data_IF_373210107232
#
_entry.id   IF_373210107232
#
_cell.length_a   1.000
_cell.length_b   1.000
_cell.length_c   1.000
_cell.angle_alpha   90.00
_cell.angle_beta   90.00
_cell.angle_gamma   90.00
#
_symmetry.space_group_name_H-M   'P 1'
#
loop_
_entity.id
_entity.type
_entity.pdbx_description
1 polymer ?
#
# COMPACT_ATOMS: atom_id res chain seq x y z
N UNK A 1 -15.29 7.62 6.14
CA UNK A 1 -14.14 6.70 6.17
C UNK A 1 -14.21 5.35 5.02
N UNK A 2 -14.11 5.17 4.05
CA UNK A 2 -14.40 4.31 2.92
C UNK A 2 -12.68 3.28 3.59
N UNK A 3 -13.61 1.46 3.86
CA UNK A 3 -12.99 0.57 4.09
C UNK A 3 -12.08 0.29 3.07
N UNK A 4 -10.81 0.21 2.37
CA UNK A 4 -9.69 0.37 1.30
C UNK A 4 -9.30 -1.09 1.96
N UNK A 5 -9.77 -2.33 0.92
CA UNK A 5 -9.45 -3.42 1.11
C UNK A 5 -8.64 -3.86 -0.16
N UNK A 6 -7.51 -3.47 -0.19
CA UNK A 6 -6.51 -3.41 -1.17
C UNK A 6 -6.53 -4.80 -1.52
N UNK A 7 -6.46 -5.30 -3.33
CA UNK A 7 -5.70 -6.44 -4.07
C UNK A 7 -5.41 -6.51 -4.62
N UNK A 8 -4.84 -7.10 -5.98
CA UNK A 8 -4.11 -7.09 -6.83
C UNK A 8 -4.41 -8.41 -7.67
N UNK A 9 -4.07 -8.20 -9.35
CA UNK A 9 -4.05 -9.55 -9.90
C UNK A 9 -2.53 -9.24 -10.86
N UNK A 10 -1.57 -10.39 -11.07
CA UNK A 10 -0.27 -10.05 -11.99
C UNK A 10 -0.83 -10.87 -12.93
N UNK A 11 -0.42 -9.68 -14.37
CA UNK A 11 -0.90 -9.88 -15.68
C UNK A 11 0.61 -9.87 -16.65
N UNK A 12 1.12 -11.01 -17.35
CA UNK A 12 2.46 -10.78 -17.70
C UNK A 12 3.80 -10.08 -17.19
N UNK A 13 3.93 -10.61 -15.83
CA UNK A 13 4.53 -9.90 -14.74
C UNK A 13 4.30 -8.22 -14.31
N UNK A 14 3.35 -8.19 -14.71
CA UNK A 14 2.78 -6.62 -14.13
C UNK A 14 1.76 -6.99 -12.84
N UNK A 15 2.05 -5.89 -12.16
CA UNK A 15 1.30 -6.34 -10.77
C UNK A 15 -0.09 -4.96 -11.24
N UNK A 16 -1.13 -5.11 -11.34
CA UNK A 16 -2.21 -4.62 -11.63
C UNK A 16 -3.21 -4.30 -10.18
N UNK A 17 -3.16 -3.24 -9.84
CA UNK A 17 -3.87 -2.92 -8.12
C UNK A 17 -4.88 -3.08 -8.21
N UNK A 18 -5.63 -3.13 -7.35
CA UNK A 18 -7.38 -3.75 -7.14
C UNK A 18 -8.03 -3.20 -5.81
N UNK A 19 -9.42 -3.12 -6.00
CA UNK A 19 -10.14 -3.15 -4.40
C UNK A 19 -11.29 -3.80 -4.23
N UNK A 20 -11.39 -4.19 -3.31
CA UNK A 20 -12.69 -5.31 -3.11
C UNK A 20 -13.72 -4.40 -2.30
N UNK A 21 -15.48 -4.73 -2.61
CA UNK A 21 -16.38 -4.83 -1.88
C UNK A 21 -17.41 -6.06 -2.28
N UNK A 22 -18.76 -6.29 -1.44
CA UNK A 22 -19.24 -6.69 -1.43
C UNK A 22 -20.54 -6.49 -2.08
N UNK A 23 -21.21 -7.57 -2.82
CA UNK A 23 -22.29 -7.54 -4.03
C UNK A 23 -23.13 -8.67 -3.75
N UNK A 24 -24.34 -8.47 -4.22
CA UNK A 24 -25.28 -9.77 -4.58
C UNK A 24 -25.79 -10.26 -6.05
N UNK A 25 -25.42 -11.40 -6.54
CA UNK A 25 -25.80 -11.70 -7.67
C UNK A 25 -27.33 -12.70 -7.51
N UNK A 26 -27.76 -13.28 -8.65
CA UNK A 26 -29.03 -13.80 -8.69
C UNK A 26 -28.58 -15.15 -9.16
N UNK A 27 -29.38 -15.76 -8.10
CA UNK A 27 -29.14 -17.39 -8.38
C UNK A 27 -30.37 -18.04 -8.21
N UNK A 28 -31.71 -18.21 -9.29
CA UNK A 28 -32.99 -18.37 -9.19
C UNK A 28 -33.53 -17.27 -8.19
N UNK A 29 -34.32 -17.95 -7.24
CA UNK A 29 -35.29 -17.13 -6.41
C UNK A 29 -34.54 -16.60 -5.06
N UNK A 30 -33.41 -16.29 -5.20
CA UNK A 30 -32.06 -16.24 -3.74
C UNK A 30 -31.21 -15.35 -4.60
N UNK A 31 -31.02 -14.11 -3.83
CA UNK A 31 -29.73 -13.45 -3.99
C UNK A 31 -28.48 -13.99 -3.46
N UNK A 32 -27.25 -14.34 -3.71
CA UNK A 32 -25.93 -14.80 -3.29
C UNK A 32 -24.77 -14.05 -2.87
N UNK A 33 -24.61 -13.38 -2.04
CA UNK A 33 -23.34 -12.30 -1.26
C UNK A 33 -22.32 -12.58 -2.23
N UNK A 34 -21.51 -12.22 -2.60
CA UNK A 34 -20.38 -12.42 -3.56
C UNK A 34 -18.90 -10.91 -3.52
N UNK A 35 -18.21 -11.71 -3.66
CA UNK A 35 -16.96 -10.57 -3.79
C UNK A 35 -17.01 -9.89 -5.17
N UNK A 36 -16.98 -8.11 -5.11
CA UNK A 36 -16.59 -7.59 -6.35
C UNK A 36 -15.27 -7.19 -6.64
N UNK A 37 -14.06 -7.57 -7.12
CA UNK A 37 -12.99 -6.99 -7.26
C UNK A 37 -13.19 -6.10 -8.42
N UNK A 38 -12.34 -4.70 -8.12
CA UNK A 38 -12.53 -3.75 -9.25
C UNK A 38 -10.35 -3.66 -9.65
N UNK A 39 -10.57 -3.78 -10.97
CA UNK A 39 -9.11 -3.42 -10.99
C UNK A 39 -8.81 -2.30 -11.64
N UNK A 40 -7.44 -1.58 -11.24
CA UNK A 40 -7.21 -0.11 -12.34
C UNK A 40 -7.32 -0.30 -13.87
N UNK A 41 -7.22 -1.16 -14.45
CA UNK A 41 -7.48 -1.08 -16.18
C UNK A 41 -8.89 -1.01 -16.19
N UNK A 42 -9.96 -1.03 -15.36
CA UNK A 42 -11.44 -1.51 -15.57
C UNK A 42 -11.78 -2.93 -15.82
N UNK A 43 -11.11 -4.08 -15.56
CA UNK A 43 -11.93 -5.04 -15.45
C UNK A 43 -12.34 -5.52 -13.67
N UNK A 44 -12.90 -6.57 -13.76
CA UNK A 44 -13.94 -6.39 -12.82
C UNK A 44 -14.56 -7.90 -12.43
N UNK A 45 -13.92 -8.13 -11.08
CA UNK A 45 -14.60 -9.82 -11.00
C UNK A 45 -15.50 -9.76 -10.31
N UNK A 46 -16.89 -10.35 -10.43
CA UNK A 46 -17.70 -10.51 -9.56
C UNK A 46 -18.31 -12.01 -8.99
N UNK A 47 -17.04 -12.66 -9.20
CA UNK A 47 -17.93 -14.15 -8.93
C UNK A 47 -18.60 -14.71 -10.67
N UNK A 48 -18.28 -14.47 -11.34
CA UNK A 48 -18.79 -15.07 -12.51
C UNK A 48 -17.23 -16.03 -13.64
N UNK A 49 -18.16 -16.38 -14.70
CA UNK A 49 -16.80 -17.44 -15.20
C UNK A 49 -15.53 -16.65 -15.86
N UNK A 50 -15.79 -15.05 -16.03
CA UNK A 50 -14.36 -13.99 -16.73
C UNK A 50 -14.46 -12.78 -15.76
N UNK A 51 -13.84 -12.05 -15.86
CA UNK A 51 -13.53 -10.19 -15.89
C UNK A 51 -14.60 -10.04 -16.96
N UNK A 52 -15.08 -8.83 -16.22
CA UNK A 52 -15.71 -8.05 -17.59
C UNK A 52 -15.61 -6.67 -17.57
N UNK A 53 -16.33 -6.19 -18.48
CA UNK A 53 -15.54 -4.63 -18.49
C UNK A 53 -16.56 -3.84 -17.62
N UNK A 54 -16.14 -2.52 -17.58
CA UNK A 54 -16.88 -1.92 -16.56
C UNK A 54 -18.49 -1.56 -17.24
N UNK A 55 -18.55 -1.40 -18.65
CA UNK A 55 -20.04 -1.61 -19.56
C UNK A 55 -20.61 -3.16 -19.62
N UNK A 56 -19.56 -4.24 -19.58
CA UNK A 56 -20.23 -5.17 -19.33
C UNK A 56 -21.13 -5.79 -17.60
N UNK A 57 -20.46 -5.13 -16.77
CA UNK A 57 -20.86 -4.84 -15.54
C UNK A 57 -22.32 -3.79 -15.14
N UNK A 58 -22.40 -2.74 -15.58
CA UNK A 58 -23.04 -1.80 -15.83
C UNK A 58 -24.76 -3.05 -16.64
N UNK A 59 -24.67 -3.99 -17.66
CA UNK A 59 -24.94 -4.05 -18.20
C UNK A 59 -25.62 -5.25 -16.91
N UNK A 60 -24.75 -6.26 -16.12
CA UNK A 60 -25.33 -7.29 -15.32
C UNK A 60 -26.12 -6.12 -14.24
N UNK A 61 -26.20 -5.63 -14.14
CA UNK A 61 -26.59 -4.57 -12.98
C UNK A 61 -27.93 -4.23 -13.61
N UNK A 62 -28.19 -3.37 -15.07
CA UNK A 62 -29.81 -3.38 -15.49
C UNK A 62 -30.35 -4.66 -15.63
N UNK A 63 -29.56 -5.60 -16.02
CA UNK A 63 -30.53 -6.78 -16.45
C UNK A 63 -30.62 -7.77 -14.57
N UNK A 64 -30.33 -6.95 -14.02
CA UNK A 64 -30.91 -7.43 -12.15
C UNK A 64 -29.93 -8.86 -11.73
N UNK A 65 -29.17 -8.98 -12.30
CA UNK A 65 -28.23 -9.93 -12.29
C UNK A 65 -27.17 -10.22 -11.16
N UNK A 66 -27.12 -8.77 -10.81
CA UNK A 66 -26.35 -7.96 -9.90
C UNK A 66 -26.76 -7.27 -9.19
N UNK A 67 -26.95 -6.87 -8.04
CA UNK A 67 -27.46 -5.88 -7.17
C UNK A 67 -26.19 -5.14 -6.32
N UNK A 68 -26.86 -4.09 -5.84
CA UNK A 68 -26.15 -3.54 -4.05
C UNK A 68 -26.27 -4.30 -2.83
N UNK A 69 -27.60 -4.56 -2.69
CA UNK A 69 -28.68 -5.29 -2.00
C UNK A 69 -29.88 -5.88 -2.42
N UNK A 70 -30.16 -6.89 -1.57
CA UNK A 70 -32.09 -7.09 -2.05
C UNK A 70 -32.71 -6.32 -1.25
N UNK A 71 -33.67 -6.00 -1.56
CA UNK A 71 -34.90 -5.72 -0.90
C UNK A 71 -36.09 -6.56 0.13
N UNK A 72 -36.22 -5.66 0.66
CA UNK A 72 -37.90 -6.80 1.67
C UNK A 72 -38.34 -7.18 1.49
N UNK A 73 -38.17 -8.17 1.72
CA UNK A 73 -38.87 -10.21 1.84
C UNK A 73 -37.83 -10.63 0.76
N UNK A 74 -36.87 -10.43 0.19
CA UNK A 74 -36.35 -11.19 -1.13
C UNK A 74 -34.97 -12.12 -0.16
N UNK A 75 -34.96 -13.45 -0.67
CA UNK A 75 -34.79 -13.89 0.11
C UNK A 75 -32.63 -14.16 -0.36
N UNK A 76 -31.76 -13.83 0.43
CA UNK A 76 -30.47 -14.05 0.69
C UNK A 76 -29.38 -15.16 1.06
N UNK A 77 -28.57 -15.31 0.42
CA UNK A 77 -27.64 -16.19 1.19
C UNK A 77 -26.30 -16.03 0.98
N UNK A 78 -24.74 -16.56 1.94
CA UNK A 78 -24.00 -16.02 1.82
C UNK A 78 -23.69 -17.77 1.90
N UNK A 79 -22.40 -18.24 1.10
CA UNK A 79 -21.61 -19.18 0.88
C UNK A 79 -21.03 -20.18 2.44
N UNK A 80 -21.78 -21.20 2.65
CA UNK A 80 -21.25 -21.67 3.60
C UNK A 80 -21.79 -20.65 4.99
N UNK A 81 -21.80 -19.89 4.94
CA UNK A 81 -22.62 -19.29 6.42
C UNK A 81 -24.14 -19.07 6.59
N UNK A 82 -24.86 -19.35 5.32
CA UNK A 82 -26.54 -19.78 6.24
C UNK A 82 -26.70 -18.87 4.99
N UNK A 83 -28.30 -18.67 4.96
CA UNK A 83 -29.33 -17.78 4.62
C UNK A 83 -30.47 -17.39 5.00
N UNK A 84 -30.90 -16.13 4.90
CA UNK A 84 -31.75 -15.24 5.65
C UNK A 84 -33.41 -14.70 4.29
N UNK A 85 -34.09 -14.36 5.00
CA UNK A 85 -35.12 -13.22 3.74
C UNK A 85 -34.93 -12.02 4.63
N UNK A 86 -34.56 -10.78 4.00
CA UNK A 86 -34.67 -9.65 4.55
C UNK A 86 -35.53 -8.70 4.95
N UNK A 87 -35.94 -8.39 6.45
CA UNK A 87 -36.74 -8.05 6.91
C UNK A 87 -36.74 -6.44 7.41
N UNK A 88 -37.06 -5.45 7.09
CA UNK A 88 -36.71 -4.22 7.76
C UNK A 88 -35.73 -3.37 7.37
N UNK A 89 -35.40 -3.46 5.88
CA UNK A 89 -34.70 -3.04 5.22
C UNK A 89 -34.74 -1.60 5.43
N UNK A 90 -33.90 -0.78 5.85
CA UNK A 90 -33.74 0.65 5.52
C UNK A 90 -33.19 1.80 5.11
N UNK A 91 -31.84 0.53 4.41
CA UNK A 91 -31.04 1.55 3.57
C UNK A 91 -30.84 0.21 2.85
N UNK A 92 -30.01 0.79 0.83
CA UNK A 92 -30.34 0.15 0.09
C UNK A 92 -29.29 1.08 -0.81
N UNK A 93 -28.19 0.22 -1.44
CA UNK A 93 -27.36 1.19 -2.11
C UNK A 93 -28.40 1.00 -3.92
N UNK A 94 -28.25 1.72 -4.88
CA UNK A 94 -28.98 2.03 -6.18
C UNK A 94 -28.06 1.09 -7.28
N UNK A 95 -28.43 0.23 -7.75
CA UNK A 95 -27.33 -0.03 -9.33
C UNK A 95 -26.52 1.16 -9.79
N UNK A 96 -27.08 2.58 -10.15
CA UNK A 96 -26.84 3.47 -10.39
C UNK A 96 -25.61 4.31 -9.57
N UNK A 97 -25.82 3.82 -8.35
CA UNK A 97 -25.12 4.39 -7.52
C UNK A 97 -23.23 3.78 -7.19
N UNK A 98 -23.88 2.51 -7.20
CA UNK A 98 -22.80 1.06 -7.49
C UNK A 98 -22.13 1.62 -8.75
N UNK A 99 -22.31 1.71 -9.55
CA UNK A 99 -21.67 1.94 -11.28
C UNK A 99 -21.26 2.94 -10.92
N UNK A 100 -21.33 4.28 -10.27
CA UNK A 100 -20.77 5.72 -10.34
C UNK A 100 -19.48 5.25 -9.52
N UNK A 101 -19.36 4.60 -8.37
CA UNK A 101 -18.39 4.44 -7.49
C UNK A 101 -17.32 2.98 -7.53
N UNK A 102 -18.20 2.35 -9.08
CA UNK A 102 -16.91 1.74 -9.38
C UNK A 102 -16.16 2.28 -10.29
N UNK A 103 -16.53 2.82 -11.27
CA UNK A 103 -15.38 3.87 -11.97
C UNK A 103 -15.07 5.18 -11.47
N UNK A 104 -15.77 5.66 -10.23
CA UNK A 104 -14.33 6.46 -9.61
C UNK A 104 -13.41 5.73 -8.82
N UNK A 105 -13.61 3.79 -7.74
CA UNK A 105 -12.23 3.22 -7.58
C UNK A 105 -11.38 2.73 -9.23
N UNK A 106 -12.46 2.85 -10.28
CA UNK A 106 -11.14 2.47 -11.45
C UNK A 106 -10.16 3.28 -11.45
N UNK A 107 -10.74 4.99 -11.43
CA UNK A 107 -9.88 6.32 -12.31
C UNK A 107 -8.72 6.27 -10.62
N UNK A 108 -9.69 6.07 -9.36
CA UNK A 108 -8.37 6.37 -8.25
C UNK A 108 -7.52 4.95 -8.28
N UNK A 109 -7.99 3.73 -8.60
CA UNK A 109 -6.44 2.86 -8.79
C UNK A 109 -6.07 3.18 -10.37
N UNK A 110 -5.83 3.52 -10.88
CA UNK A 110 -5.08 4.02 -12.22
C UNK A 110 -4.76 5.31 -12.13
N UNK A 111 -4.93 5.90 -10.83
CA UNK A 111 -3.89 7.25 -10.50
C UNK A 111 -4.19 8.67 -11.58
N UNK A 112 -6.11 8.40 -11.58
CA UNK A 112 -6.38 9.23 -12.32
C UNK A 112 -7.43 10.09 -11.15
N UNK A 113 -7.86 11.27 -11.74
CA UNK A 113 -8.76 11.78 -10.68
C UNK A 113 -10.07 11.56 -11.13
N UNK A 114 -10.38 11.27 -10.21
CA UNK A 114 -11.85 10.74 -9.56
C UNK A 114 -13.10 11.52 -9.70
N UNK A 115 -14.42 11.13 -9.87
CA UNK A 115 -15.14 12.69 -9.97
C UNK A 115 -15.52 13.58 -9.10
N UNK A 116 -15.21 13.43 -7.89
CA UNK A 116 -15.02 14.10 -6.81
C UNK A 116 -13.93 14.67 -7.11
N UNK A 117 -13.04 14.61 -7.32
CA UNK A 117 -11.37 15.59 -7.89
C UNK A 117 -11.98 16.26 -8.70
N UNK A 118 -12.55 15.97 -10.03
CA UNK A 118 -12.45 16.31 -11.25
C UNK A 118 -13.37 17.41 -10.79
N UNK A 119 -14.72 17.49 -9.82
CA UNK A 119 -15.78 18.90 -9.23
C UNK A 119 -15.13 19.54 -8.19
N UNK A 120 -13.95 19.02 -7.50
CA UNK A 120 -13.61 20.15 -6.85
C UNK A 120 -12.39 20.86 -7.65
N UNK A 121 -11.87 20.25 -8.51
CA UNK A 121 -11.25 21.46 -9.67
C UNK A 121 -12.00 22.27 -10.19
N UNK A 122 -13.03 21.73 -10.70
CA UNK A 122 -14.27 22.54 -11.41
C UNK A 122 -14.68 24.05 -10.45
N UNK A 123 -14.44 23.59 -9.05
CA UNK A 123 -14.77 24.70 -8.02
C UNK A 123 -13.87 25.42 -7.82
N UNK A 124 -12.61 25.34 -8.36
CA UNK A 124 -11.12 26.33 -8.19
C UNK A 124 -11.20 26.98 -9.27
N UNK A 125 -11.65 26.53 -10.77
CA UNK A 125 -11.49 27.27 -11.84
C UNK A 125 -12.90 28.44 -11.58
N UNK A 126 -13.90 27.51 -11.49
CA UNK A 126 -14.94 29.02 -10.97
C UNK A 126 -14.87 29.98 -10.42
N UNK A 127 -14.21 29.88 -8.96
CA UNK A 127 -13.70 30.51 -7.96
C UNK A 127 -12.61 31.53 -8.39
N UNK A 128 -12.06 31.21 -9.14
CA UNK A 128 -11.15 32.08 -9.52
C UNK A 128 -11.59 33.10 -11.16
N UNK A 129 -12.53 32.24 -11.49
CA UNK A 129 -13.24 33.07 -12.90
C UNK A 129 -14.91 32.76 -13.05
N UNK A 130 -15.58 33.41 -12.28
CA UNK A 130 -16.95 33.58 -11.81
C UNK A 130 -17.87 33.73 -13.17
N UNK A 131 -17.61 33.04 -14.13
CA UNK A 131 -18.65 32.92 -15.48
C UNK A 131 -19.57 32.07 -15.12
N UNK A 132 -20.24 32.13 -16.20
CA UNK A 132 -21.68 31.15 -16.17
C UNK A 132 -21.11 29.69 -17.19
N UNK A 133 -20.00 29.82 -17.98
CA UNK A 133 -19.52 28.58 -18.52
C UNK A 133 -19.07 27.71 -17.12
N UNK A 134 -18.22 28.86 -15.98
CA UNK A 134 -17.49 27.93 -15.54
C UNK A 134 -18.37 27.51 -14.30
N UNK A 135 -19.61 28.13 -14.09
CA UNK A 135 -21.06 27.72 -13.37
C UNK A 135 -21.62 26.63 -13.87
N UNK A 136 -21.65 26.61 -15.21
CA UNK A 136 -22.47 25.49 -15.49
C UNK A 136 -21.40 23.75 -16.02
N UNK A 137 -19.96 24.31 -15.94
CA UNK A 137 -18.96 23.20 -15.97
C UNK A 137 -18.39 22.60 -14.42
N UNK A 138 -18.61 23.12 -13.64
CA UNK A 138 -19.02 23.04 -12.19
C UNK A 138 -20.38 22.32 -11.64
N UNK A 139 -21.74 22.59 -12.39
CA UNK A 139 -22.63 22.19 -11.95
C UNK A 139 -22.34 20.33 -12.58
N UNK A 140 -22.31 20.53 -13.50
CA UNK A 140 -22.07 19.17 -14.71
C UNK A 140 -21.47 18.31 -14.21
N UNK A 141 -19.82 18.57 -13.25
CA UNK A 141 -18.89 18.12 -12.51
C UNK A 141 -19.25 17.45 -11.31
N UNK A 142 -20.15 18.00 -10.39
CA UNK A 142 -20.80 18.33 -8.92
C UNK A 142 -21.85 16.53 -9.60
N UNK A 143 -22.71 16.48 -11.03
CA UNK A 143 -23.89 16.03 -11.55
C UNK A 143 -22.98 14.19 -11.60
N UNK A 144 -21.77 14.00 -12.20
CA UNK A 144 -20.55 12.81 -12.33
C UNK A 144 -20.50 12.63 -11.28
N UNK A 145 -20.59 13.18 -9.77
CA UNK A 145 -20.37 12.26 -9.04
C UNK A 145 -21.40 11.61 -8.13
N UNK A 146 -21.04 10.43 -8.10
CA UNK A 146 -21.89 9.01 -7.67
C UNK A 146 -22.59 9.80 -6.18
N UNK A 147 -24.29 9.61 -6.56
CA UNK A 147 -24.82 10.23 -5.32
C UNK A 147 -24.74 10.23 -4.21
N UNK A 148 -24.28 8.78 -3.70
CA UNK A 148 -23.78 7.89 -2.61
C UNK A 148 -22.78 8.64 -2.22
N UNK A 149 -21.67 9.26 -2.89
CA UNK A 149 -20.47 10.13 -2.35
C UNK A 149 -20.59 11.03 -2.62
N UNK A 150 -21.94 12.35 -3.13
CA UNK A 150 -22.19 13.74 -3.05
C UNK A 150 -21.79 14.10 -1.47
N UNK A 151 -22.79 13.55 -0.49
CA UNK A 151 -22.62 14.51 0.49
C UNK A 151 -20.82 14.31 1.53
N UNK A 152 -19.75 13.48 0.81
CA UNK A 152 -18.90 13.50 1.65
C UNK A 152 -17.97 14.47 0.57
N UNK A 153 -18.07 14.70 -0.78
CA UNK A 153 -17.35 15.05 -1.51
C UNK A 153 -16.31 16.13 -1.25
N UNK A 154 -16.56 16.97 0.16
CA UNK A 154 -15.64 17.98 0.83
C UNK A 154 -14.85 17.29 2.34
N UNK A 155 -15.34 16.06 2.41
CA UNK A 155 -15.06 15.26 3.31
C UNK A 155 -15.55 16.24 5.18
N UNK A 156 -16.10 17.33 4.73
CA UNK A 156 -16.95 18.06 5.74
C UNK A 156 -18.40 17.12 6.21
N UNK A 157 -18.45 16.67 7.28
CA UNK A 157 -19.24 16.04 7.05
C UNK A 157 -20.77 16.88 8.17
N UNK A 158 -20.17 18.21 8.30
CA UNK A 158 -20.85 19.72 8.46
C UNK A 158 -21.66 19.96 7.59
N UNK A 159 -20.53 20.14 6.54
CA UNK A 159 -21.14 21.33 5.35
C UNK A 159 -21.83 20.11 4.19
N UNK A 160 -20.94 18.97 4.34
CA UNK A 160 -21.09 17.98 3.41
C UNK A 160 -21.01 18.87 1.79
N UNK A 161 -21.52 18.34 1.02
CA UNK A 161 -22.07 18.78 -0.31
C UNK A 161 -22.66 19.90 -0.54
N UNK A 162 -22.91 20.67 0.33
CA UNK A 162 -24.34 21.91 0.14
C UNK A 162 -23.32 23.29 0.00
N UNK A 163 -22.04 23.58 0.18
CA UNK A 163 -21.16 24.19 -0.57
C UNK A 163 -21.22 24.64 -2.17
N UNK A 164 -20.91 23.14 -2.50
CA UNK A 164 -20.46 23.16 -4.05
C UNK A 164 -21.86 23.50 -4.80
N UNK A 165 -23.27 22.41 -4.09
CA UNK A 165 -24.10 23.07 -4.73
C UNK A 165 -24.77 24.34 -5.03
N UNK A 166 -24.75 25.33 -3.83
CA UNK A 166 -24.53 26.72 -3.62
C UNK A 166 -24.19 27.43 -5.17
N UNK A 167 -22.93 27.28 -4.97
CA UNK A 167 -22.10 27.24 -5.92
C UNK A 167 -22.53 27.32 -7.45
N UNK A 168 -23.35 26.08 -7.80
CA UNK A 168 -23.30 25.10 -8.94
C UNK A 168 -24.67 25.97 -9.27
N UNK A 169 -25.55 26.48 -8.43
CA UNK A 169 -26.66 27.30 -8.21
C UNK A 169 -26.59 28.34 -8.65
N UNK A 170 -25.94 29.15 -8.56
CA UNK A 170 -25.88 30.58 -8.62
C UNK A 170 -26.66 31.69 -8.05
N UNK A 171 -26.19 32.89 -7.75
CA UNK A 171 -27.11 34.01 -7.01
C UNK A 171 -28.41 33.86 -7.02
N UNK A 172 -29.28 33.37 -8.29
CA UNK A 172 -30.30 33.71 -8.17
C UNK A 172 -31.35 32.17 -7.93
N UNK A 173 -30.21 31.51 -6.84
CA UNK A 173 -30.50 30.03 -6.34
C UNK A 173 -31.40 28.98 -6.65
N UNK A 174 -31.60 28.86 -7.98
CA UNK A 174 -32.23 28.16 -8.86
C UNK A 174 -32.95 27.34 -8.49
N UNK A 175 -33.30 25.78 -8.57
CA UNK A 175 -34.44 25.47 -8.60
C UNK A 175 -34.01 24.92 -6.59
N UNK A 176 -33.09 25.51 -6.00
CA UNK A 176 -33.08 24.65 -4.98
C UNK A 176 -33.02 26.21 -3.95
N UNK A 177 -33.45 26.93 -4.10
CA UNK A 177 -33.87 28.25 -3.56
C UNK A 177 -32.92 28.61 -2.94
N UNK A 178 -31.99 28.46 -3.25
CA UNK A 178 -30.25 29.33 -2.48
C UNK A 178 -30.55 30.85 -2.24
N UNK A 179 -30.13 31.76 -1.66
CA UNK A 179 -30.16 33.37 -1.55
C UNK A 179 -28.89 34.03 -1.88
N UNK A 180 -28.48 35.37 -1.54
CA UNK A 180 -27.64 35.55 -1.94
C UNK A 180 -26.30 35.49 -1.02
N UNK A 181 -27.18 35.50 0.19
CA UNK A 181 -25.99 34.71 1.79
C UNK A 181 -25.64 33.55 1.88
N UNK A 182 -26.60 32.36 1.31
CA UNK A 182 -25.69 31.20 1.25
C UNK A 182 -24.52 31.22 0.00
N UNK A 183 -24.82 32.27 -0.77
CA UNK A 183 -23.77 32.41 -1.85
C UNK A 183 -22.49 32.59 -1.62
N UNK A 184 -22.87 34.01 -0.69
CA UNK A 184 -21.82 34.43 -0.21
C UNK A 184 -20.73 33.72 1.17
N UNK A 185 -22.02 32.70 2.14
CA UNK A 185 -21.09 32.26 3.01
C UNK A 185 -20.00 30.60 1.81
N UNK A 186 -20.71 29.93 1.00
CA UNK A 186 -20.28 29.07 -0.04
C UNK A 186 -19.03 29.67 -0.29
N UNK A 187 -18.63 31.22 -0.68
CA UNK A 187 -17.61 31.52 -1.48
C UNK A 187 -16.46 31.53 0.06
N UNK A 188 -16.86 32.23 0.76
CA UNK A 188 -16.17 32.33 2.28
C UNK A 188 -15.72 31.27 2.99
N UNK A 189 -16.64 29.51 2.87
CA UNK A 189 -16.12 28.27 3.05
C UNK A 189 -14.74 28.35 2.02
N UNK A 190 -14.84 28.04 0.78
CA UNK A 190 -13.94 27.43 0.29
C UNK A 190 -12.71 28.66 0.24
N UNK A 191 -12.38 29.95 0.40
CA UNK A 191 -11.87 30.60 1.05
C UNK A 191 -11.14 30.16 2.51
N UNK A 192 -11.46 30.14 3.46
CA UNK A 192 -11.20 29.86 4.50
C UNK A 192 -10.44 28.10 4.34
N UNK A 193 -11.18 27.29 3.74
CA UNK A 193 -10.94 25.91 3.24
C UNK A 193 -9.47 26.01 2.24
N UNK A 194 -9.08 27.20 1.47
CA UNK A 194 -7.95 26.98 0.38
C UNK A 194 -6.74 27.19 1.58
N UNK A 195 -6.92 28.53 2.49
CA UNK A 195 -6.03 28.10 3.32
C UNK A 195 -5.53 27.28 4.62
N UNK A 196 -6.69 26.44 5.16
CA UNK A 196 -6.49 25.31 5.89
C UNK A 196 -5.99 24.02 4.97
N UNK A 197 -6.17 24.10 3.04
CA UNK A 197 -5.44 22.43 2.88
C UNK A 197 -3.83 23.13 2.52
N UNK A 198 -3.64 24.99 2.47
CA UNK A 198 -2.18 24.85 2.76
C UNK A 198 -1.44 24.96 3.86
N UNK A 199 -1.89 24.87 4.76
CA UNK A 199 -1.33 24.70 6.65
C UNK A 199 -1.78 23.22 6.62
N UNK A 200 -2.59 22.32 6.15
CA UNK A 200 -2.06 20.39 6.31
C UNK A 200 -1.16 20.13 5.34
N UNK A 201 -1.13 20.76 4.26
CA UNK A 201 0.46 20.55 3.64
C UNK A 201 1.81 20.98 3.68
N UNK A 202 1.84 21.90 4.87
CA UNK A 202 2.95 22.16 5.75
C UNK A 202 2.62 21.37 6.78
N UNK A 203 2.18 21.04 7.52
CA UNK A 203 1.64 19.59 8.76
C UNK A 203 2.61 18.69 8.19
N UNK A 204 3.73 18.78 8.07
CA UNK A 204 4.34 16.78 7.76
C UNK A 204 4.93 17.27 9.10
N UNK A 205 4.76 15.67 9.00
CA UNK A 205 5.55 15.22 10.67
C UNK A 205 7.06 15.46 10.29
N UNK A 206 7.56 15.90 11.99
CA UNK A 206 8.46 16.21 12.07
C UNK A 206 9.54 15.47 11.93
N UNK A 207 9.32 13.92 12.19
CA UNK A 207 10.23 12.75 11.67
C UNK A 207 9.61 11.78 10.54
N UNK A 208 8.76 13.07 9.87
CA UNK A 208 8.18 12.15 8.49
C UNK A 208 9.08 12.26 7.40
N UNK A 209 9.32 11.24 6.26
CA UNK A 209 10.32 11.32 5.21
C UNK A 209 9.81 13.05 4.60
N UNK A 210 11.03 13.25 4.29
CA UNK A 210 11.30 14.38 4.20
C UNK A 210 10.95 14.47 2.34
N UNK A 211 10.80 13.71 1.45
CA UNK A 211 10.31 13.20 0.19
C UNK A 211 10.11 12.41 0.04
N UNK A 212 9.35 11.86 -1.65
CA UNK A 212 9.56 10.26 -2.20
C UNK A 212 10.24 9.43 -1.62
N UNK A 213 10.00 8.29 -0.87
CA UNK A 213 10.91 7.15 -1.18
C UNK A 213 11.84 6.77 -2.48
N UNK A 214 13.04 7.01 -1.96
CA UNK A 214 14.43 6.28 -3.03
C UNK A 214 13.53 4.92 -3.35
N UNK A 215 14.19 4.75 -4.42
CA UNK A 215 13.81 3.04 -5.17
C UNK A 215 14.15 2.68 -4.65
N UNK A 216 13.88 0.83 -4.15
CA UNK A 216 14.69 0.14 -3.75
C UNK A 216 16.35 -0.52 -3.93
N UNK A 217 17.09 -0.74 -3.51
CA UNK A 217 17.93 -1.21 -3.57
C UNK A 217 17.75 -2.86 -3.32
N UNK A 218 18.12 -3.51 -4.37
CA UNK A 218 18.45 -5.15 -4.50
C UNK A 218 19.65 -5.64 -3.90
N UNK A 219 20.01 -6.42 -2.97
CA UNK A 219 21.54 -6.76 -2.70
C UNK A 219 20.87 -8.24 -3.36
N UNK A 220 21.50 -8.34 -4.75
CA UNK A 220 21.35 -9.69 -5.28
C UNK A 220 22.80 -10.63 -4.92
N UNK A 221 22.19 -12.13 -5.44
CA UNK A 221 23.61 -12.99 -5.65
C UNK A 221 24.09 -12.52 -7.08
N UNK A 222 25.74 -12.51 -6.75
CA UNK A 222 26.53 -12.14 -7.85
C UNK A 222 26.79 -13.29 -8.72
N UNK A 223 25.55 -13.15 -10.04
CA UNK A 223 25.31 -14.46 -11.23
C UNK A 223 25.65 -13.45 -12.61
N UNK A 224 26.31 -13.37 -12.99
CA UNK A 224 26.78 -12.78 -14.29
C UNK A 224 27.57 -11.12 -14.06
N UNK A 225 28.31 -10.53 -14.89
CA UNK A 225 28.92 -9.31 -14.91
C UNK A 225 28.12 -8.15 -15.31
N UNK A 226 28.27 -7.40 -14.41
CA UNK A 226 27.85 -5.95 -15.09
C UNK A 226 27.70 -4.87 -13.26
N UNK A 227 27.37 -3.87 -13.48
CA UNK A 227 27.34 -2.60 -12.46
C UNK A 227 26.53 -2.98 -11.12
N UNK A 228 25.75 -3.77 -11.13
CA UNK A 228 24.85 -4.49 -10.60
C UNK A 228 25.81 -5.19 -9.16
N UNK A 229 27.60 -5.06 -9.24
CA UNK A 229 27.74 -5.65 -8.12
C UNK A 229 28.43 -4.97 -7.15
N UNK A 230 28.13 -3.73 -6.69
CA UNK A 230 28.29 -2.92 -5.84
C UNK A 230 27.33 -3.64 -4.45
N UNK A 231 26.09 -3.91 -4.32
CA UNK A 231 25.38 -4.12 -3.47
C UNK A 231 25.34 -5.93 -3.02
N UNK A 232 26.25 -6.23 -4.39
CA UNK A 232 26.48 -8.07 -3.59
C UNK A 232 27.60 -8.12 -2.40
N UNK A 233 28.02 -7.07 -2.09
CA UNK A 233 29.58 -7.27 -1.13
C UNK A 233 29.00 -7.09 -0.02
N UNK A 234 27.72 -6.14 0.16
CA UNK A 234 26.55 -6.11 1.63
C UNK A 234 26.25 -7.04 2.13
N UNK A 235 26.10 -8.42 1.61
CA UNK A 235 25.87 -9.60 1.69
C UNK A 235 26.68 -9.97 2.90
N UNK A 236 25.95 -11.29 3.83
CA UNK A 236 26.12 -11.58 4.99
C UNK A 236 27.38 -12.74 4.63
N UNK A 237 27.49 -13.44 3.12
CA UNK A 237 27.93 -14.30 2.51
C UNK A 237 28.83 -14.09 1.64
N UNK A 238 29.11 -12.46 1.99
CA UNK A 238 30.26 -11.62 1.42
C UNK A 238 31.53 -12.34 1.94
N UNK A 239 32.62 -12.77 1.32
CA UNK A 239 34.31 -12.86 1.86
C UNK A 239 34.56 -11.62 2.25
N UNK A 240 34.31 -11.33 4.17
CA UNK A 240 35.09 -10.28 5.21
C UNK A 240 35.22 -10.66 6.22
N UNK A 241 36.46 -11.30 6.22
CA UNK A 241 36.73 -11.90 7.90
C UNK A 241 36.62 -10.61 8.74
N UNK A 242 35.72 -11.16 9.63
CA UNK A 242 35.73 -10.14 10.90
C UNK A 242 35.98 -11.27 12.19
N UNK A 243 36.32 -9.95 13.29
CA UNK A 243 36.87 -10.23 14.69
C UNK A 243 35.27 -9.86 15.74
N UNK A 244 34.58 -11.14 16.31
CA UNK A 244 33.87 -10.94 17.14
C UNK A 244 34.25 -12.06 18.03
N UNK A 245 33.86 -11.09 19.72
CA UNK A 245 34.75 -11.90 21.05
C UNK A 245 35.90 -12.49 20.51
N UNK A 246 36.89 -11.94 19.90
CA UNK A 246 38.29 -12.61 20.14
C UNK A 246 38.57 -13.56 19.17
N UNK A 247 37.50 -14.03 18.27
CA UNK A 247 37.41 -14.82 17.42
C UNK A 247 37.59 -14.53 16.05
N UNK A 248 37.91 -14.95 14.98
CA UNK A 248 38.14 -14.64 13.41
C UNK A 248 37.02 -15.38 13.19
N UNK A 249 35.95 -15.02 12.10
CA UNK A 249 35.26 -15.74 10.96
C UNK A 249 35.38 -15.40 10.04
N UNK A 250 35.32 -15.84 8.74
CA UNK A 250 35.84 -15.42 7.25
C UNK A 250 34.14 -14.93 6.78
N UNK A 251 33.47 -15.19 7.54
CA UNK A 251 32.07 -14.28 6.85
C UNK A 251 31.00 -14.33 8.13
N UNK A 252 29.97 -13.03 7.97
CA UNK A 252 28.91 -12.84 8.80
C UNK A 252 28.27 -14.27 8.89
N UNK A 253 28.00 -14.84 7.88
CA UNK A 253 27.26 -16.33 8.03
C UNK A 253 28.06 -17.24 9.22
N UNK A 254 29.41 -17.33 8.65
CA UNK A 254 29.85 -18.57 9.79
C UNK A 254 29.83 -17.47 11.28
N UNK A 255 30.28 -16.71 11.02
CA UNK A 255 29.84 -15.81 12.55
C UNK A 255 28.25 -16.41 13.72
N UNK A 256 27.43 -15.61 12.52
CA UNK A 256 26.30 -16.24 13.22
C UNK A 256 25.46 -17.61 13.35
N UNK A 257 26.09 -18.23 12.23
CA UNK A 257 25.98 -20.07 12.52
C UNK A 257 26.86 -20.36 13.93
N UNK A 258 27.86 -20.52 13.95
CA UNK A 258 28.99 -20.89 14.88
C UNK A 258 28.25 -19.83 16.38
N UNK A 259 27.91 -18.88 16.83
CA UNK A 259 27.36 -17.95 17.54
C UNK A 259 26.32 -18.73 17.60
N UNK A 260 24.89 -19.39 16.98
CA UNK A 260 24.27 -20.07 17.36
C UNK A 260 23.78 -21.04 18.00
N UNK A 261 25.31 -21.72 18.12
CA UNK A 261 25.22 -23.05 18.87
C UNK A 261 25.92 -23.25 20.33
N UNK A 262 25.71 -24.11 20.91
CA UNK A 262 26.55 -23.53 22.51
C UNK A 262 27.73 -25.29 22.35
N UNK A 263 27.33 -25.87 21.36
CA UNK A 263 28.47 -26.73 21.06
C UNK A 263 29.74 -26.32 20.15
N UNK A 264 30.45 -26.47 20.93
CA UNK A 264 32.05 -25.84 21.11
C UNK A 264 32.63 -26.43 19.42
N UNK A 265 32.34 -27.97 19.32
CA UNK A 265 33.02 -28.70 18.12
C UNK A 265 32.02 -28.81 17.03
N UNK A 266 30.85 -28.15 17.12
CA UNK A 266 29.85 -27.67 15.96
C UNK A 266 30.32 -26.12 15.22
N UNK A 267 30.32 -25.46 16.80
CA UNK A 267 30.52 -24.10 16.32
C UNK A 267 31.97 -23.92 15.30
N UNK A 268 33.74 -25.06 16.12
CA UNK A 268 34.27 -24.93 15.39
C UNK A 268 34.30 -25.60 13.72
N UNK A 269 33.28 -26.46 14.22
CA UNK A 269 33.00 -27.03 12.40
C UNK A 269 32.41 -26.05 11.23
N UNK A 270 31.89 -25.44 12.04
CA UNK A 270 30.86 -24.17 11.09
C UNK A 270 31.74 -22.88 10.80
N UNK A 271 33.06 -22.87 11.81
CA UNK A 271 34.04 -21.83 11.70
C UNK A 271 34.54 -22.30 10.37
N UNK A 272 34.93 -23.34 10.46
CA UNK A 272 36.32 -24.03 9.41
C UNK A 272 35.91 -24.42 8.27
N UNK A 273 34.20 -23.90 8.17
CA UNK A 273 33.49 -24.59 6.95
C UNK A 273 34.04 -23.64 5.87
N UNK A 274 34.48 -24.06 4.57
CA UNK A 274 34.90 -24.17 3.59
C UNK A 274 34.28 -22.86 2.53
N UNK A 275 32.99 -22.63 2.53
CA UNK A 275 31.87 -21.75 2.01
C UNK A 275 31.13 -21.78 2.97
N UNK A 276 30.42 -20.26 2.79
CA UNK A 276 29.31 -20.14 3.95
C UNK A 276 27.77 -20.62 3.64
N UNK A 277 28.12 -21.24 2.38
CA UNK A 277 26.83 -22.59 2.27
C UNK A 277 27.14 -23.66 2.87
N UNK A 278 28.70 -24.22 2.97
CA UNK A 278 28.52 -25.44 3.99
C UNK A 278 28.48 -24.78 5.39
N UNK A 279 28.87 -23.66 5.95
CA UNK A 279 29.10 -23.16 7.38
C UNK A 279 27.52 -22.91 8.03
N UNK A 280 26.46 -22.42 6.75
CA UNK A 280 24.73 -22.98 7.23
C UNK A 280 24.50 -24.11 6.94
N UNK A 281 24.81 -24.74 6.23
CA UNK A 281 24.31 -26.36 6.44
C UNK A 281 24.33 -27.08 7.95
N UNK A 282 25.83 -27.02 7.78
CA UNK A 282 26.44 -27.14 9.33
C UNK A 282 25.37 -26.68 10.17
N UNK A 283 25.24 -25.33 10.47
CA UNK A 283 24.85 -24.37 11.69
C UNK A 283 22.86 -24.92 11.41
N UNK A 284 22.56 -25.23 10.58
CA UNK A 284 21.49 -25.84 10.35
C UNK A 284 21.02 -27.28 11.12
N UNK A 285 22.07 -27.85 11.11
CA UNK A 285 21.66 -29.17 11.44
C UNK A 285 22.46 -29.02 13.42
N UNK A 286 23.05 -28.13 13.55
CA UNK A 286 23.48 -28.20 14.68
C UNK A 286 22.33 -27.78 15.86
N UNK A 287 22.56 -27.95 17.07
CA UNK A 287 21.48 -27.69 18.05
C UNK A 287 21.82 -26.23 18.68
N UNK A 288 20.43 -25.48 18.60
CA UNK A 288 20.43 -24.55 19.09
C UNK A 288 20.59 -24.29 20.56
N UNK A 289 21.75 -22.72 20.50
CA UNK A 289 21.52 -22.18 22.24
C UNK A 289 19.81 -21.81 22.33
N UNK A 290 19.86 -22.11 23.69
CA UNK A 290 18.35 -21.34 24.30
C UNK A 290 18.26 -20.17 24.11
N UNK A 291 16.89 -19.66 23.74
CA UNK A 291 15.94 -18.36 23.39
C UNK A 291 16.90 -17.47 22.34
N UNK A 292 17.58 -18.82 21.46
CA UNK A 292 18.11 -18.54 19.79
C UNK A 292 17.44 -17.43 19.12
N UNK A 293 15.88 -17.74 18.76
CA UNK A 293 14.61 -17.21 18.30
C UNK A 293 14.17 -15.63 18.65
N UNK A 294 14.47 -15.42 20.14
CA UNK A 294 14.43 -14.20 20.99
C UNK A 294 15.81 -13.21 20.33
N UNK A 295 16.96 -14.16 20.49
CA UNK A 295 18.27 -13.10 20.85
C UNK A 295 18.69 -13.42 19.16
N UNK A 296 18.50 -13.61 18.46
CA UNK A 296 19.11 -13.58 16.41
C UNK A 296 19.03 -12.53 15.94
N UNK A 297 18.02 -11.69 15.94
CA UNK A 297 18.20 -10.23 15.74
C UNK A 297 19.66 -9.50 16.01
N UNK A 298 19.62 -9.42 17.11
CA UNK A 298 20.84 -8.78 18.35
C UNK A 298 21.92 -9.08 17.54
N UNK A 299 22.15 -10.66 17.35
CA UNK A 299 23.16 -11.38 17.25
C UNK A 299 23.69 -11.03 16.03
N UNK A 300 22.82 -11.04 15.13
CA UNK A 300 22.97 -10.81 13.88
C UNK A 300 23.55 -9.10 13.44
N UNK A 301 22.41 -8.15 14.15
CA UNK A 301 23.11 -6.70 14.10
C UNK A 301 24.36 -6.61 14.60
N UNK A 302 24.76 -7.23 15.83
CA UNK A 302 26.39 -7.09 16.55
C UNK A 302 27.09 -7.71 15.52
N UNK A 303 26.95 -8.62 14.86
CA UNK A 303 28.12 -9.05 13.71
C UNK A 303 28.31 -8.33 12.28
N UNK A 304 26.82 -7.89 12.14
CA UNK A 304 26.62 -7.01 10.99
C UNK A 304 27.47 -5.37 11.44
N UNK A 305 27.51 -4.86 12.59
CA UNK A 305 28.46 -4.00 13.10
C UNK A 305 29.81 -3.98 12.89
N UNK A 306 29.73 -5.45 13.40
CA UNK A 306 31.94 -5.93 13.05
C UNK A 306 32.14 -5.63 12.15
N UNK A 307 31.23 -5.91 11.08
CA UNK A 307 31.70 -5.91 9.31
C UNK A 307 31.87 -5.20 9.08
N UNK A 308 31.06 -3.71 9.54
CA UNK A 308 31.38 -2.66 8.63
C UNK A 308 32.08 -1.40 9.54
N UNK A 309 32.26 -1.79 10.93
CA UNK A 309 33.07 -1.07 11.46
C UNK A 309 34.53 -1.58 10.92
N UNK A 310 34.88 -2.93 10.75
CA UNK A 310 36.27 -3.48 10.45
C UNK A 310 36.76 -3.33 8.80
N UNK A 311 35.55 -2.68 7.84
CA UNK A 311 35.26 -2.74 6.23
C UNK A 311 34.94 -1.42 6.23
N UNK A 312 36.22 -0.85 6.11
CA UNK A 312 35.79 0.91 6.09
C UNK A 312 35.57 1.07 4.60
N UNK A 313 35.34 0.31 3.62
CA UNK A 313 35.38 -0.04 1.93
C UNK A 313 33.38 -0.28 2.03
N UNK A 314 33.18 -1.43 2.62
CA UNK A 314 32.16 -1.92 2.61
C UNK A 314 30.89 -1.11 3.49
N UNK A 315 31.40 0.13 4.48
CA UNK A 315 30.75 0.95 4.87
C UNK A 315 30.68 2.29 4.27
N UNK A 316 31.92 2.23 3.18
CA UNK A 316 31.47 3.75 1.73
C UNK A 316 30.09 3.02 1.05
N UNK A 317 30.26 2.00 0.81
CA UNK A 317 29.34 1.22 -0.26
C UNK A 317 27.80 0.90 0.74
N UNK A 318 27.73 0.72 1.60
CA UNK A 318 27.02 0.67 2.80
C UNK A 318 26.04 2.46 2.59
N UNK A 319 26.93 3.31 3.07
CA UNK A 319 25.80 4.62 2.93
C UNK A 319 26.00 5.23 1.81
N UNK A 320 26.57 4.76 0.54
CA UNK A 320 26.25 5.20 -0.79
C UNK A 320 24.84 4.24 -1.49
N UNK A 321 23.84 3.93 -0.50
CA UNK A 321 22.58 2.96 -1.12
C UNK A 321 21.61 4.40 -0.63
N UNK A 322 22.31 5.58 0.62
CA UNK A 322 21.65 6.66 0.40
C UNK A 322 20.41 6.21 1.53
N UNK A 323 19.50 6.68 1.19
CA UNK A 323 17.71 6.49 2.02
C UNK A 323 17.36 5.83 1.13
N UNK A 324 17.66 4.90 0.39
CA UNK A 324 16.57 3.61 -0.46
C UNK A 324 16.69 2.38 0.65
N UNK A 325 15.01 1.81 0.92
CA UNK A 325 14.95 0.33 1.21
C UNK A 325 15.89 -0.36 0.66
N UNK A 326 16.91 -1.35 1.60
CA UNK A 326 17.69 -2.61 1.25
C UNK A 326 16.89 -3.43 1.20
N UNK A 327 16.63 -4.22 -0.09
CA UNK A 327 16.21 -5.67 -0.41
C UNK A 327 17.12 -6.75 -0.42
N UNK A 328 16.98 -7.89 0.87
CA UNK A 328 17.60 -9.04 0.48
C UNK A 328 16.96 -10.32 -0.16
N UNK A 329 17.71 -10.69 -1.67
CA UNK A 329 17.46 -10.78 -2.61
C UNK A 329 16.20 -12.32 -2.08
N UNK A 330 15.09 -12.13 -3.01
CA UNK A 330 14.34 -13.07 -2.59
C UNK A 330 14.60 -14.32 -2.50
N UNK A 331 14.09 -15.22 -1.66
CA UNK A 331 14.46 -16.71 -1.41
C UNK A 331 13.05 -17.38 -0.45
N UNK A 332 12.39 -18.34 -1.33
CA UNK A 332 11.13 -18.21 -0.58
C UNK A 332 11.59 -19.49 0.25
N UNK A 333 12.80 -20.55 0.68
CA UNK A 333 13.49 -21.07 1.72
C UNK A 333 13.53 -20.19 3.18
N UNK A 334 13.57 -19.29 2.54
CA UNK A 334 14.36 -18.23 3.91
C UNK A 334 13.18 -16.88 4.02
N UNK A 335 11.91 -16.84 4.24
CA UNK A 335 11.18 -15.76 4.67
C UNK A 335 11.78 -15.03 5.71
N UNK A 336 12.24 -15.41 6.76
CA UNK A 336 12.56 -14.70 8.23
C UNK A 336 14.00 -13.43 7.53
N UNK A 337 14.94 -14.09 6.92
CA UNK A 337 15.55 -13.13 6.53
C UNK A 337 16.00 -12.29 5.21
N UNK A 338 15.05 -12.96 4.92
CA UNK A 338 15.00 -12.38 2.68
C UNK A 338 14.00 -11.86 2.74
N UNK A 339 13.42 -11.08 1.61
CA UNK A 339 11.89 -10.90 0.91
C UNK A 339 11.40 -12.41 0.23
N UNK A 340 10.84 -13.81 0.94
CA UNK A 340 10.16 -14.44 0.76
C UNK A 340 8.24 -14.21 -0.19
N UNK A 341 8.32 -13.79 -1.15
CA UNK A 341 7.33 -13.36 -1.62
C UNK A 341 6.29 -12.73 -0.71
N UNK A 342 4.92 -12.02 -0.37
CA UNK A 342 4.69 -11.89 0.41
C UNK A 342 4.40 -11.75 2.06
N UNK A 343 5.13 -13.23 2.02
CA UNK A 343 5.47 -13.47 3.60
C UNK A 343 6.55 -13.38 4.16
N UNK A 344 7.68 -12.41 3.01
CA UNK A 344 8.96 -12.09 3.59
C UNK A 344 9.31 -11.24 4.72
N UNK A 345 10.18 -11.20 5.52
CA UNK A 345 10.26 -9.78 6.54
C UNK A 345 11.25 -9.39 6.31
N UNK A 346 11.96 -9.74 5.34
CA UNK A 346 13.31 -9.23 4.76
C UNK A 346 13.96 -8.16 5.98
N UNK A 347 14.10 -8.98 7.60
CA UNK A 347 15.02 -8.46 8.29
C UNK A 347 17.08 -8.04 8.16
N UNK A 348 16.90 -8.84 7.05
CA UNK A 348 18.42 -8.47 6.93
C UNK A 348 18.53 -6.98 6.53
N UNK A 349 17.70 -7.04 5.53
CA UNK A 349 17.57 -5.54 4.97
C UNK A 349 17.56 -4.42 6.19
N UNK A 350 16.67 -4.48 6.93
CA UNK A 350 16.17 -3.71 8.01
C UNK A 350 17.69 -3.57 8.55
N UNK A 351 18.18 -4.34 8.91
CA UNK A 351 19.22 -4.32 9.65
C UNK A 351 20.35 -3.78 9.12
N UNK A 352 20.79 -3.99 7.95
CA UNK A 352 21.90 -2.97 7.32
C UNK A 352 21.19 -1.90 7.07
N UNK A 353 20.14 -1.20 6.50
CA UNK A 353 19.70 0.45 6.98
C UNK A 353 19.69 1.00 8.96
N UNK A 354 19.58 -0.14 10.00
CA UNK A 354 20.14 0.88 11.18
C UNK A 354 21.90 0.57 10.86
N UNK A 355 22.32 -0.32 10.51
CA UNK A 355 23.45 -0.28 10.87
C UNK A 355 24.06 1.11 9.76
N UNK A 356 23.67 1.32 8.97
CA UNK A 356 23.45 2.62 8.12
C UNK A 356 23.45 3.71 8.74
N UNK A 357 22.43 3.42 9.40
CA UNK A 357 22.11 4.92 10.04
C UNK A 357 22.92 4.70 11.57
N UNK A 358 23.00 3.97 11.99
CA UNK A 358 24.53 4.35 13.34
C UNK A 358 26.05 4.56 12.47
N UNK A 359 25.95 4.30 11.44
CA UNK A 359 27.54 4.61 10.63
C UNK A 359 27.03 6.38 10.09
N UNK A 360 25.99 6.56 10.18
CA UNK A 360 25.89 8.28 9.55
C UNK A 360 26.08 8.98 10.67
N UNK A 361 25.09 8.33 11.99
CA UNK A 361 25.62 9.18 13.42
C UNK A 361 26.80 9.43 14.13
N UNK A 362 27.48 8.72 13.67
CA UNK A 362 28.60 8.23 14.49
C UNK A 362 29.68 9.33 13.16
N UNK A 363 29.56 9.06 11.49
CA UNK A 363 30.36 10.55 11.16
C UNK A 363 29.58 11.56 11.29
N UNK A 364 28.32 11.90 12.00
CA UNK A 364 27.98 13.15 12.77
C UNK A 364 28.06 13.44 13.89
N UNK A 365 28.87 12.66 14.94
CA UNK A 365 29.72 13.12 15.75
C UNK A 365 27.94 12.85 16.61
N UNK A 366 26.68 12.05 16.55
CA UNK A 366 25.66 12.11 17.69
C UNK A 366 26.07 10.62 18.47
#
# INVERSE_FOLDING_TARGET
>A
MALRNPTHRDVDGERIPGTWRHVFHRGGDTWHLTDLVVYADGLIDWGGERLVTVEEFAALLRSGRIAAGPTEGEKAAAYRIGSWTMTGVRTHSRPEWLLGEVRDEVERLAGRPTSTERCLAAVEVFLAERTEANRAALRAAHLEIPESLRAYALGDMDARDIPIRVLAAGPDGGDEGFDEEDHGEAVRYFAEHAQWRGVAERRRDADGPQGPPAPPVTVEPAFGQTEKQAAARLRNDHPAPIEVDGVTYPTVTHAYWALSTDDVGRAELIRSAPTPARAREAGEESPRRAHWADVRLAVMSRILRAKFAQHADLAEELLNTGNAPLHCADSPARPFWHRGGEAGRNWLGRLLELVRSELRAERAGL
#
